data_IF_238641415465
#
_entry.id   IF_238641415465
#
_cell.length_a   1.000
_cell.length_b   1.000
_cell.length_c   1.000
_cell.angle_alpha   90.00
_cell.angle_beta   90.00
_cell.angle_gamma   90.00
#
_symmetry.space_group_name_H-M   'P 1'
#
loop_
_entity.id
_entity.type
_entity.pdbx_description
1 polymer ?
#
# COMPACT_ATOMS: atom_id res chain seq x y z
N UNK A 1 -21.31 -7.72 -11.79
CA UNK A 1 -20.00 -7.26 -11.39
C UNK A 1 -18.44 -7.67 -11.21
N UNK A 2 -18.72 -8.39 -12.08
CA UNK A 2 -17.17 -9.54 -13.00
C UNK A 2 -16.64 -8.37 -13.71
N UNK A 3 -17.32 -7.83 -14.48
CA UNK A 3 -17.17 -7.01 -15.68
C UNK A 3 -16.34 -5.56 -14.75
N UNK A 4 -17.13 -5.18 -13.91
CA UNK A 4 -16.18 -4.14 -13.09
C UNK A 4 -14.89 -4.32 -12.76
N UNK A 5 -14.72 -5.46 -12.04
CA UNK A 5 -13.94 -5.78 -11.02
C UNK A 5 -12.29 -5.96 -12.72
N UNK A 6 -12.24 -6.66 -13.71
CA UNK A 6 -11.81 -6.98 -14.48
C UNK A 6 -11.19 -5.55 -15.09
N UNK A 7 -12.56 -4.77 -15.42
CA UNK A 7 -11.97 -3.57 -15.56
C UNK A 7 -11.36 -2.53 -14.97
N UNK A 8 -11.92 -2.66 -13.75
CA UNK A 8 -10.99 -1.51 -13.10
C UNK A 8 -9.32 -1.90 -12.61
N UNK A 9 -9.53 -3.62 -12.72
CA UNK A 9 -8.00 -4.31 -12.87
C UNK A 9 -6.66 -4.53 -13.58
N UNK A 10 -7.71 -4.31 -15.34
CA UNK A 10 -7.30 -4.00 -16.21
C UNK A 10 -6.37 -2.70 -16.22
N UNK A 11 -7.44 -1.34 -16.15
CA UNK A 11 -6.44 -0.38 -16.31
C UNK A 11 -5.80 0.18 -14.93
N UNK A 12 -5.73 -0.51 -13.31
CA UNK A 12 -4.60 -0.38 -12.86
C UNK A 12 -3.24 -0.75 -13.31
N UNK A 13 -3.45 -1.62 -13.79
CA UNK A 13 -2.72 -2.90 -14.35
C UNK A 13 -1.51 -1.51 -15.55
N UNK A 14 -2.24 -1.30 -16.29
CA UNK A 14 -1.77 -0.37 -17.41
C UNK A 14 -1.65 1.16 -16.83
N UNK A 15 -2.02 1.20 -15.70
CA UNK A 15 -1.94 3.06 -15.10
C UNK A 15 -2.29 4.03 -16.08
N UNK A 16 -3.65 3.59 -16.16
CA UNK A 16 -4.50 3.94 -16.28
C UNK A 16 -5.18 4.83 -16.07
N UNK A 17 -4.55 6.31 -15.11
CA UNK A 17 -5.31 7.18 -14.10
C UNK A 17 -7.09 7.62 -14.21
N UNK A 18 -6.93 7.90 -15.70
CA UNK A 18 -7.62 8.46 -15.94
C UNK A 18 -9.16 7.69 -15.96
N UNK A 19 -9.44 6.67 -16.55
CA UNK A 19 -10.17 5.86 -16.79
C UNK A 19 -10.33 4.82 -14.94
N UNK A 20 -9.51 4.93 -13.97
CA UNK A 20 -9.41 4.53 -12.84
C UNK A 20 -10.17 5.98 -12.44
N UNK A 21 -10.14 7.37 -12.37
CA UNK A 21 -11.27 8.32 -12.13
C UNK A 21 -12.20 7.90 -12.32
N UNK A 22 -12.59 7.90 -13.70
CA UNK A 22 -14.06 8.15 -14.27
C UNK A 22 -14.61 6.54 -13.37
N UNK A 23 -13.95 5.83 -13.35
CA UNK A 23 -15.24 4.22 -12.42
C UNK A 23 -14.90 4.50 -11.04
N UNK A 24 -13.86 5.30 -10.46
CA UNK A 24 -13.78 5.91 -9.35
C UNK A 24 -15.57 7.19 -8.86
N UNK A 25 -15.63 7.90 -10.05
CA UNK A 25 -16.76 9.04 -9.92
C UNK A 25 -17.81 8.67 -10.39
N UNK A 26 -18.24 7.84 -11.03
CA UNK A 26 -19.55 6.78 -11.59
C UNK A 26 -19.85 5.83 -10.40
N UNK A 27 -19.62 4.93 -10.25
CA UNK A 27 -20.10 3.61 -9.49
C UNK A 27 -19.20 2.68 -9.07
N UNK A 28 -18.08 2.98 -8.71
CA UNK A 28 -16.99 1.95 -8.31
C UNK A 28 -16.68 2.55 -6.56
N UNK A 29 -16.84 2.26 -5.63
CA UNK A 29 -16.58 2.32 -3.96
C UNK A 29 -15.02 2.08 -3.95
N UNK A 30 -14.47 3.05 -3.24
CA UNK A 30 -12.91 3.24 -3.60
C UNK A 30 -12.55 2.26 -2.23
N UNK A 31 -13.28 1.53 -1.58
CA UNK A 31 -13.21 0.48 -0.98
C UNK A 31 -13.80 -0.78 -1.47
N UNK A 32 -14.12 -1.11 -2.78
CA UNK A 32 -14.59 -2.30 -3.40
C UNK A 32 -13.55 -3.24 -2.78
N UNK A 33 -14.51 -4.21 -2.78
CA UNK A 33 -14.38 -5.92 -2.40
C UNK A 33 -12.49 -5.72 -1.44
N UNK A 34 -13.44 -5.08 -0.16
CA UNK A 34 -12.01 -5.08 1.16
C UNK A 34 -10.58 -4.32 0.84
N UNK A 35 -10.79 -3.02 -0.57
CA UNK A 35 -9.54 -2.64 -0.15
C UNK A 35 -8.67 -3.06 -1.25
N UNK A 36 -9.01 -4.53 -2.31
CA UNK A 36 -8.04 -4.65 -3.02
C UNK A 36 -7.12 -4.22 -4.31
N UNK A 37 -8.33 -3.04 -4.75
CA UNK A 37 -8.00 -1.83 -6.04
C UNK A 37 -6.41 -0.94 -5.36
N UNK A 38 -6.79 -0.36 -3.72
CA UNK A 38 -5.60 0.24 -3.70
C UNK A 38 -4.38 -0.60 -3.13
N UNK A 39 -4.30 -1.66 -3.05
CA UNK A 39 -3.65 -2.58 -2.51
C UNK A 39 -3.15 -3.20 -3.65
N UNK A 40 -3.70 -3.14 -5.21
CA UNK A 40 -2.76 -3.70 -6.36
C UNK A 40 -2.66 -2.59 -6.95
N UNK A 41 -2.69 -1.19 -6.86
CA UNK A 41 -1.93 0.19 -7.38
C UNK A 41 -0.68 -0.09 -6.65
N UNK A 42 -0.51 -0.34 -5.47
CA UNK A 42 0.53 0.12 -4.30
C UNK A 42 1.80 -1.45 -5.21
N UNK A 43 1.01 -2.26 -4.63
CA UNK A 43 1.99 -3.61 -4.91
C UNK A 43 2.69 -2.93 -6.43
N UNK A 44 1.62 -2.31 -7.38
CA UNK A 44 2.60 -2.36 -8.94
C UNK A 44 3.62 -1.18 -8.29
N UNK A 45 3.90 -0.50 -7.82
CA UNK A 45 4.21 0.57 -7.16
C UNK A 45 3.53 2.35 -7.96
N UNK A 46 2.43 2.43 -7.70
CA UNK A 46 1.28 3.29 -8.82
C UNK A 46 0.97 3.96 -8.06
N UNK A 47 1.64 5.00 -7.35
CA UNK A 47 1.60 6.27 -6.24
C UNK A 47 0.68 7.28 -6.78
N UNK A 48 0.81 7.72 -7.70
CA UNK A 48 -0.66 8.55 -8.15
C UNK A 48 -2.19 7.86 -8.19
N UNK A 49 -2.04 6.36 -8.64
CA UNK A 49 -3.62 5.62 -8.73
C UNK A 49 -3.50 5.34 -7.11
N UNK A 50 -2.70 4.96 -6.00
CA UNK A 50 -2.99 4.82 -4.83
C UNK A 50 -3.49 6.04 -4.18
N UNK A 51 -2.74 7.18 -4.44
CA UNK A 51 -3.57 8.66 -3.90
C UNK A 51 -4.91 9.18 -4.77
N UNK A 52 -5.21 9.00 -5.51
CA UNK A 52 -6.58 9.03 -6.07
C UNK A 52 -7.91 8.11 -5.50
N UNK A 53 -7.32 6.78 -5.17
CA UNK A 53 -8.30 6.15 -4.44
C UNK A 53 -8.50 6.62 -2.61
N UNK A 54 -7.69 7.36 -2.15
CA UNK A 54 -7.47 7.53 -1.12
C UNK A 54 -7.83 9.04 -1.26
N UNK A 55 -8.45 10.27 -2.15
CA UNK A 55 -8.57 10.99 -2.61
C UNK A 55 -10.60 10.67 -2.66
N UNK A 56 -10.79 9.54 -2.75
CA UNK A 56 -12.12 9.45 -2.97
C UNK A 56 -12.51 8.21 -1.50
N UNK A 57 -11.45 8.61 -0.68
CA UNK A 57 -11.93 7.74 0.83
C UNK A 57 -11.75 6.27 0.49
N UNK A 58 -10.55 5.37 0.05
CA UNK A 58 -9.97 4.59 0.46
C UNK A 58 -9.53 4.16 1.58
N UNK A 59 -9.45 2.98 2.57
CA UNK A 59 -8.88 2.99 3.36
C UNK A 59 -7.97 2.69 3.08
N UNK A 60 -6.49 2.67 3.27
CA UNK A 60 -5.33 1.92 3.36
C UNK A 60 -4.95 1.28 4.01
N UNK A 61 -5.70 1.25 5.40
CA UNK A 61 -5.49 0.30 6.32
C UNK A 61 -5.82 -1.53 6.31
N UNK A 62 -6.85 -1.41 4.96
CA UNK A 62 -7.48 -2.69 4.63
C UNK A 62 -6.52 -3.65 4.40
N UNK A 63 -6.59 -5.00 4.74
CA UNK A 63 -5.57 -6.19 4.77
C UNK A 63 -5.63 -6.93 3.79
N UNK A 64 -4.93 -7.79 2.83
CA UNK A 64 -5.16 -8.65 2.32
C UNK A 64 -5.85 -9.74 2.75
N UNK A 65 -5.98 -10.91 1.86
CA UNK A 65 -6.20 -12.26 2.68
C UNK A 65 -5.18 -13.02 3.49
N UNK A 66 -3.74 -12.20 2.60
CA UNK A 66 -2.12 -12.34 3.36
C UNK A 66 -2.12 -11.90 4.08
N UNK A 67 -2.69 -10.63 4.88
CA UNK A 67 -2.79 -9.88 6.23
C UNK A 67 -1.39 -8.76 5.60
N UNK A 68 -1.48 -8.52 4.62
CA UNK A 68 -0.69 -7.42 3.59
C UNK A 68 -1.24 -5.94 3.50
N UNK A 69 -0.69 -5.01 4.28
CA UNK A 69 -1.55 -3.59 4.02
C UNK A 69 -0.99 -2.79 2.60
N UNK A 70 -1.76 -1.80 2.46
CA UNK A 70 -1.54 -0.90 1.44
C UNK A 70 0.25 -0.11 1.58
N UNK A 71 0.84 0.04 2.62
CA UNK A 71 1.88 0.27 2.47
C UNK A 71 3.06 -0.64 2.77
N UNK A 72 2.91 -2.24 3.07
CA UNK A 72 3.81 -2.98 2.90
C UNK A 72 3.67 -3.09 1.26
N UNK A 73 2.53 -3.24 0.79
CA UNK A 73 2.85 -3.74 -0.50
C UNK A 73 3.60 -2.87 -1.31
N UNK A 74 3.10 -1.22 -1.17
CA UNK A 74 3.62 -0.24 -1.92
C UNK A 74 5.76 -0.32 -1.37
N UNK A 75 5.83 -1.01 -0.60
CA UNK A 75 7.76 -0.86 0.54
C UNK A 75 8.06 -2.26 -0.74
N UNK A 76 7.07 -3.54 -0.54
CA UNK A 76 7.46 -4.76 -1.72
C UNK A 76 7.95 -4.49 -2.73
N UNK A 77 7.16 -3.03 -3.38
CA UNK A 77 7.09 -2.68 -4.77
C UNK A 77 8.54 -2.11 -5.62
N UNK A 78 9.23 -2.03 -4.42
CA UNK A 78 10.67 -0.89 -4.39
C UNK A 78 10.90 -0.35 -5.48
N UNK A 79 9.05 0.51 -5.33
CA UNK A 79 9.45 1.94 -6.41
C UNK A 79 9.24 2.82 -6.15
N UNK A 80 9.84 4.31 -6.37
CA UNK A 80 9.86 5.60 -5.98
C UNK A 80 10.16 6.01 -3.95
N UNK A 81 10.84 4.99 -4.07
CA UNK A 81 10.87 5.56 -2.81
C UNK A 81 12.06 5.91 -2.69
N UNK A 82 13.10 6.08 -3.41
CA UNK A 82 13.97 7.27 -3.64
C UNK A 82 13.55 8.75 -3.49
N UNK A 83 11.99 9.03 -3.96
CA UNK A 83 11.46 10.23 -3.77
C UNK A 83 10.68 10.80 -2.73
N UNK A 84 9.74 11.73 -3.19
CA UNK A 84 8.89 11.78 -1.57
C UNK A 84 7.32 11.89 -2.04
N UNK A 85 7.48 10.36 -3.31
CA UNK A 85 5.97 10.36 -4.08
C UNK A 85 4.84 9.65 -2.87
N UNK A 86 5.56 8.76 -1.81
CA UNK A 86 5.03 7.67 -1.05
C UNK A 86 4.88 8.21 0.51
N UNK A 87 5.08 9.51 0.47
CA UNK A 87 5.27 10.47 1.93
C UNK A 87 3.97 10.95 2.26
N UNK A 88 3.04 11.09 1.50
CA UNK A 88 1.56 11.14 1.70
C UNK A 88 0.86 9.69 2.48
N UNK A 89 1.19 9.10 1.86
CA UNK A 89 0.91 6.82 2.55
C UNK A 89 1.32 6.91 3.68
N UNK A 90 2.72 7.00 4.43
CA UNK A 90 2.98 7.09 5.48
C UNK A 90 2.50 8.30 6.19
N UNK A 91 1.91 9.31 5.91
CA UNK A 91 1.21 10.26 6.78
C UNK A 91 -0.40 9.57 7.12
N UNK A 92 -0.97 8.63 7.02
CA UNK A 92 -1.84 8.45 7.25
C UNK A 92 -1.53 6.78 8.49
N UNK A 93 -0.43 6.62 8.11
CA UNK A 93 0.34 5.20 9.49
C UNK A 93 0.98 5.51 10.63
N UNK A 94 -0.21 4.70 11.39
CA UNK A 94 0.32 5.02 12.84
C UNK A 94 1.88 4.13 13.07
N UNK A 95 2.24 4.34 14.00
CA UNK A 95 3.64 3.42 14.78
C UNK A 95 3.87 1.83 14.58
N UNK A 96 2.70 1.37 14.65
CA UNK A 96 2.27 -0.45 14.47
C UNK A 96 2.83 -0.39 12.66
N UNK A 97 2.04 0.12 11.82
CA UNK A 97 2.10 0.37 10.66
C UNK A 97 3.35 0.62 9.57
N UNK A 98 3.65 1.28 10.61
CA UNK A 98 5.33 1.96 10.03
C UNK A 98 6.19 1.06 10.30
N UNK A 99 6.07 0.67 11.50
CA UNK A 99 7.07 -0.89 12.18
C UNK A 99 6.77 -1.98 10.91
N UNK A 100 6.19 -2.34 10.63
CA UNK A 100 5.37 -3.55 10.14
C UNK A 100 5.75 -3.24 8.19
N UNK A 101 5.73 -1.72 8.32
CA UNK A 101 6.40 -1.70 6.68
C UNK A 101 7.87 -1.56 6.60
N UNK A 102 8.45 -1.41 7.93
CA UNK A 102 9.81 -1.08 7.85
C UNK A 102 10.55 -2.30 7.89
N UNK A 103 9.92 -3.10 8.75
CA UNK A 103 10.24 -4.96 8.69
C UNK A 103 9.78 -5.67 7.10
N UNK A 104 9.39 -5.03 6.41
CA UNK A 104 9.26 -5.47 5.08
C UNK A 104 10.37 -4.54 4.36
N UNK A 105 10.86 -3.62 4.35
CA UNK A 105 11.76 -2.83 3.93
C UNK A 105 13.02 -3.50 4.07
N UNK A 106 13.15 -4.20 5.60
CA UNK A 106 14.80 -4.99 5.50
C UNK A 106 14.40 -6.21 5.21
N UNK A 107 13.24 -6.71 5.10
CA UNK A 107 13.45 -8.37 4.49
C UNK A 107 13.26 -8.27 3.20
N UNK A 108 13.29 -7.75 2.10
CA UNK A 108 13.66 -7.16 0.67
C UNK A 108 14.98 -6.52 0.38
N UNK A 109 15.45 -5.84 1.39
CA UNK A 109 16.59 -5.14 1.12
C UNK A 109 16.03 -3.46 0.54
N UNK A 110 14.90 -3.11 0.43
CA UNK A 110 14.73 -1.68 0.08
C UNK A 110 14.78 -0.82 1.17
N UNK A 111 16.28 -0.01 1.14
CA UNK A 111 16.81 0.62 1.95
C UNK A 111 15.75 2.14 2.03
N UNK A 112 15.87 2.41 1.03
CA UNK A 112 15.02 4.16 0.66
C UNK A 112 13.75 3.80 1.66
N UNK A 113 13.30 2.87 1.16
CA UNK A 113 11.49 2.94 1.64
C UNK A 113 11.67 3.38 3.16
N UNK A 114 13.22 2.02 3.97
CA UNK A 114 13.49 2.27 5.36
C UNK A 114 13.94 3.44 5.88
N UNK A 115 14.62 4.07 5.02
CA UNK A 115 14.96 5.56 5.62
C UNK A 115 13.94 6.05 5.52
N UNK A 116 12.99 6.54 4.26
CA UNK A 116 11.60 7.12 4.22
C UNK A 116 10.96 6.67 5.59
N UNK A 117 10.59 5.83 5.97
CA UNK A 117 10.09 5.42 7.45
C UNK A 117 10.54 6.05 8.54
N UNK A 118 11.98 5.77 8.73
CA UNK A 118 12.24 6.04 9.86
C UNK A 118 12.12 7.44 9.79
N UNK A 119 12.37 8.51 9.06
CA UNK A 119 12.69 9.45 9.00
C UNK A 119 10.92 10.19 9.08
N UNK A 120 10.30 9.56 9.17
CA UNK A 120 8.95 9.86 9.68
C UNK A 120 9.44 10.28 11.72
N UNK A 121 9.94 9.27 12.22
CA UNK A 121 10.32 9.74 13.59
C UNK A 121 9.11 8.99 14.33
N UNK A 122 7.91 8.30 13.64
CA UNK A 122 6.95 7.65 14.90
C UNK A 122 6.92 6.31 14.68
N UNK A 123 7.99 5.47 13.50
CA UNK A 123 8.53 4.38 13.90
C UNK A 123 8.83 3.99 15.15
N UNK A 124 8.07 3.09 15.82
CA UNK A 124 8.80 2.16 17.07
C UNK A 124 9.54 1.08 16.97
N UNK A 125 10.46 1.29 17.04
CA UNK A 125 11.49 -0.29 16.48
C UNK A 125 11.37 -1.20 18.05
N UNK A 126 10.93 -0.89 18.66
CA UNK A 126 10.42 -1.83 20.45
C UNK A 126 9.20 -2.79 20.33
N UNK A 127 8.18 -2.08 18.72
CA UNK A 127 6.99 -3.31 19.00
C UNK A 127 7.24 -4.41 18.37
N UNK A 128 7.06 -5.50 18.70
CA UNK A 128 7.24 -6.58 17.99
C UNK A 128 6.28 -6.67 16.68
N UNK A 129 6.82 -6.54 15.98
CA UNK A 129 5.86 -6.29 14.35
C UNK A 129 4.83 -7.39 14.21
N UNK A 130 3.32 -7.24 14.01
CA UNK A 130 2.40 -8.31 13.68
C UNK A 130 2.91 -9.53 13.04
N UNK A 131 3.87 -9.15 12.19
CA UNK A 131 5.23 -10.12 11.42
C UNK A 131 5.43 -11.35 12.40
N UNK A 132 6.16 -11.13 13.60
CA UNK A 132 6.90 -11.56 14.91
C UNK A 132 5.98 -12.47 15.69
N UNK A 133 4.92 -12.10 15.20
CA UNK A 133 3.38 -12.88 16.05
C UNK A 133 3.05 -14.12 15.06
N UNK A 134 3.49 -14.05 13.81
CA UNK A 134 3.23 -15.14 12.87
C UNK A 134 5.08 -15.96 13.03
N UNK A 135 5.10 -16.95 13.52
CA UNK A 135 6.27 -18.00 13.42
C UNK A 135 6.74 -18.02 11.71
N UNK A 136 7.58 -16.99 11.67
CA UNK A 136 8.14 -17.49 10.87
C UNK A 136 9.54 -18.36 10.99
N UNK A 137 9.23 -19.54 10.89
CA UNK A 137 10.04 -21.06 11.02
C UNK A 137 11.15 -20.79 9.95
N UNK A 138 12.25 -19.80 10.47
CA UNK A 138 13.33 -19.89 9.90
C UNK A 138 14.15 -21.22 10.44
N UNK A 139 13.84 -22.17 9.10
CA UNK A 139 14.48 -23.39 9.15
C UNK A 139 15.63 -23.04 7.91
#
# INVERSE_FOLDING_TARGET
>A
MERNKDKLRRNIISNNEREVYELLNTSIDANYEGGWPIRLASQHGLYNIVRLFIRFGANPHLLSESGASTLQLAVYSAKYWDTDNWNFLLSFCDSSQLADGAAVAIIFGNIDAFRKIMQTGRCNTNIPTSLTGMKFLVA
#
